data_IF_813724325387
#
_entry.id   IF_813724325387
#
_cell.length_a   1.000
_cell.length_b   1.000
_cell.length_c   1.000
_cell.angle_alpha   90.00
_cell.angle_beta   90.00
_cell.angle_gamma   90.00
#
_symmetry.space_group_name_H-M   'P 1'
#
loop_
_entity.id
_entity.type
_entity.pdbx_description
1 polymer ?
#
# COMPACT_ATOMS: atom_id res chain seq x y z
N UNK A 1 3.69 4.79 -10.59
CA UNK A 1 3.45 5.90 -9.90
C UNK A 1 3.97 7.74 -10.16
N UNK A 2 5.96 7.58 -10.17
CA UNK A 2 6.08 8.69 -10.98
C UNK A 2 6.17 9.03 -12.18
N UNK A 3 6.05 7.61 -12.95
CA UNK A 3 6.21 8.29 -14.37
C UNK A 3 4.15 8.84 -15.07
N UNK A 4 3.48 8.45 -14.44
CA UNK A 4 2.33 8.75 -14.70
C UNK A 4 2.00 10.15 -14.09
N UNK A 5 2.68 10.63 -12.96
CA UNK A 5 2.72 11.87 -12.77
C UNK A 5 3.79 13.00 -13.45
N UNK A 6 4.77 12.59 -14.29
CA UNK A 6 5.42 13.56 -15.00
C UNK A 6 4.49 13.66 -16.10
N UNK A 7 4.12 12.31 -16.78
CA UNK A 7 3.39 12.27 -18.11
C UNK A 7 1.94 13.13 -17.84
N UNK A 8 1.99 13.02 -16.52
CA UNK A 8 0.18 14.03 -16.97
C UNK A 8 0.57 15.71 -16.01
N UNK A 9 2.08 15.95 -16.71
CA UNK A 9 2.86 17.38 -15.84
C UNK A 9 2.62 17.99 -14.97
N UNK A 10 3.10 17.25 -14.16
CA UNK A 10 3.24 17.37 -12.49
C UNK A 10 4.71 17.39 -12.15
N UNK A 11 4.70 18.60 -11.33
CA UNK A 11 6.50 18.91 -10.73
C UNK A 11 6.26 18.25 -9.18
N UNK A 12 7.63 17.50 -9.98
CA UNK A 12 7.97 16.20 -8.55
C UNK A 12 8.86 16.95 -7.36
N UNK A 13 8.31 16.89 -6.26
CA UNK A 13 9.09 17.24 -5.25
C UNK A 13 9.23 15.57 -4.61
N UNK A 14 10.69 15.27 -4.66
CA UNK A 14 11.56 14.31 -4.13
C UNK A 14 11.01 14.36 -2.49
N UNK A 15 11.04 12.81 -1.76
CA UNK A 15 11.15 12.79 -0.64
C UNK A 15 11.66 11.37 -0.03
N UNK A 16 12.22 11.61 0.99
CA UNK A 16 12.68 10.48 1.99
C UNK A 16 11.49 9.16 1.99
N UNK A 17 10.64 9.57 1.86
CA UNK A 17 9.11 8.59 2.60
C UNK A 17 8.08 9.40 2.49
N UNK A 18 7.09 8.22 3.13
CA UNK A 18 5.42 8.82 3.50
C UNK A 18 4.94 9.49 3.90
N UNK A 19 6.29 9.47 5.53
CA UNK A 19 5.88 10.76 7.17
C UNK A 19 5.54 12.41 6.15
N UNK A 20 6.94 11.95 5.47
CA UNK A 20 7.48 13.65 4.69
C UNK A 20 6.62 13.98 3.87
N UNK A 21 5.87 12.92 2.78
CA UNK A 21 5.07 13.46 2.13
C UNK A 21 3.89 13.94 2.34
N UNK A 22 3.12 13.14 3.42
CA UNK A 22 2.37 13.94 4.60
C UNK A 22 2.54 15.18 4.91
N UNK A 23 3.23 15.31 5.55
CA UNK A 23 3.70 16.34 6.40
C UNK A 23 4.03 17.67 5.23
N UNK A 24 4.39 17.68 4.10
CA UNK A 24 4.30 18.50 3.01
C UNK A 24 2.80 18.65 2.79
N UNK A 25 2.14 17.54 1.96
CA UNK A 25 0.77 17.70 1.91
C UNK A 25 -0.24 18.70 3.05
N UNK A 26 -0.16 18.80 4.39
CA UNK A 26 -0.50 19.40 5.48
C UNK A 26 -0.10 20.71 5.58
N UNK A 27 1.18 20.90 5.32
CA UNK A 27 1.60 22.62 5.29
C UNK A 27 1.74 22.88 3.65
N UNK A 28 0.57 22.09 2.73
CA UNK A 28 0.23 22.57 1.71
C UNK A 28 1.72 22.76 0.92
N UNK A 29 2.32 22.63 0.79
CA UNK A 29 3.69 22.61 0.27
C UNK A 29 3.24 21.44 -1.03
N UNK A 30 2.73 20.96 -1.26
CA UNK A 30 2.13 19.92 -2.87
C UNK A 30 0.67 20.08 -2.32
N UNK A 31 0.34 19.50 -3.55
CA UNK A 31 -1.30 19.17 -3.74
C UNK A 31 -1.76 18.42 -3.86
N UNK A 32 -0.83 17.39 -4.20
CA UNK A 32 -1.16 15.69 -3.68
C UNK A 32 -0.01 14.90 -3.82
N UNK A 33 -0.22 13.32 -3.10
CA UNK A 33 0.71 12.67 -3.25
C UNK A 33 0.06 11.12 -3.73
N UNK A 34 1.33 10.20 -4.53
CA UNK A 34 0.85 8.95 -4.07
C UNK A 34 1.61 7.87 -3.44
N UNK A 35 0.89 7.37 -2.81
CA UNK A 35 1.35 6.07 -2.55
C UNK A 35 0.71 4.69 -1.97
N UNK A 36 0.94 3.94 -1.66
CA UNK A 36 -0.28 2.19 -1.35
C UNK A 36 -1.17 2.72 -0.59
N UNK A 37 -2.41 2.66 -0.45
CA UNK A 37 -3.62 2.11 0.07
C UNK A 37 -3.40 1.67 1.29
N UNK A 38 -2.27 0.72 1.81
CA UNK A 38 -2.25 0.73 3.42
C UNK A 38 -1.59 1.52 4.05
N UNK A 39 -0.02 1.85 3.40
CA UNK A 39 0.27 3.17 4.02
C UNK A 39 -0.76 4.20 4.69
N UNK A 40 -1.59 4.80 4.06
CA UNK A 40 -2.84 5.45 4.08
C UNK A 40 -3.78 5.19 5.24
N UNK A 41 -3.76 4.24 5.20
CA UNK A 41 -4.85 3.41 6.03
C UNK A 41 -4.55 3.27 7.61
N UNK A 42 -3.43 2.71 7.39
CA UNK A 42 -2.38 2.94 8.89
C UNK A 42 -1.88 4.24 9.18
N UNK A 43 -1.74 5.44 8.76
CA UNK A 43 -1.31 6.60 8.76
C UNK A 43 -2.98 7.29 9.00
N UNK A 44 -4.46 7.17 8.76
CA UNK A 44 -5.62 7.48 9.31
C UNK A 44 -5.86 6.64 11.14
N UNK A 45 -5.56 5.85 10.96
CA UNK A 45 -5.50 4.82 11.84
C UNK A 45 -4.73 5.50 13.29
N UNK A 46 -2.95 5.83 12.78
CA UNK A 46 -2.56 7.19 13.68
C UNK A 46 -2.82 8.32 13.87
N UNK A 47 -3.59 8.87 13.21
CA UNK A 47 -3.73 10.37 12.84
C UNK A 47 -5.29 10.36 12.83
N UNK A 48 -6.69 9.90 12.99
CA UNK A 48 -7.60 10.06 13.01
C UNK A 48 -8.07 11.37 12.22
N UNK A 49 -7.83 12.85 12.65
CA UNK A 49 -8.11 13.91 13.22
C UNK A 49 -7.49 14.75 11.75
N UNK A 50 -6.23 13.71 11.19
CA UNK A 50 -5.42 14.07 9.76
C UNK A 50 -6.29 14.49 8.65
N UNK A 51 -6.52 15.51 8.14
CA UNK A 51 -7.23 16.22 6.87
C UNK A 51 -7.04 16.01 6.17
N UNK A 52 -6.74 14.64 5.29
CA UNK A 52 -6.63 14.33 4.18
C UNK A 52 -7.57 12.98 3.60
N UNK A 53 -7.59 12.91 2.72
CA UNK A 53 -8.89 12.28 1.70
C UNK A 53 -8.03 12.09 0.62
N UNK A 54 -7.94 10.16 0.34
CA UNK A 54 -8.00 9.63 -0.60
C UNK A 54 -8.51 9.63 -1.97
N UNK A 55 -8.20 10.20 -3.03
CA UNK A 55 -9.10 10.11 -4.47
C UNK A 55 -8.90 8.68 -5.12
N UNK A 56 -9.84 7.88 -5.44
CA UNK A 56 -10.30 7.07 -6.09
C UNK A 56 -9.41 7.35 -7.56
N UNK A 57 -8.83 6.82 -8.23
CA UNK A 57 -8.50 6.91 -9.89
C UNK A 57 -7.40 6.00 -10.25
N UNK A 58 -7.36 6.09 -11.55
CA UNK A 58 -6.40 4.97 -12.34
C UNK A 58 -5.24 4.90 -11.83
N UNK A 59 -4.97 4.99 -10.45
CA UNK A 59 -3.48 4.47 -10.37
C UNK A 59 -2.81 3.01 -10.29
N UNK A 60 -2.06 2.61 -10.88
CA UNK A 60 -1.35 1.17 -11.23
C UNK A 60 -1.49 0.22 -9.90
N UNK A 61 -2.69 -0.73 -9.52
CA UNK A 61 -2.64 -1.82 -8.90
C UNK A 61 -0.91 -2.12 -8.62
N UNK A 62 -0.46 -2.05 -7.59
CA UNK A 62 0.51 -2.82 -6.66
C UNK A 62 0.44 -4.17 -6.19
N UNK A 63 1.18 -5.14 -6.65
CA UNK A 63 1.49 -6.59 -6.07
C UNK A 63 2.20 -6.58 -5.09
N UNK A 64 1.94 -6.95 -3.79
CA UNK A 64 3.43 -7.02 -3.11
C UNK A 64 3.27 -8.95 -2.87
N UNK A 65 4.46 -9.28 -2.82
CA UNK A 65 5.15 -10.76 -2.80
C UNK A 65 6.11 -11.15 -1.78
N UNK A 66 6.29 -12.33 -1.59
CA UNK A 66 7.30 -12.15 0.09
C UNK A 66 9.05 -13.02 -0.64
N UNK A 67 9.60 -12.40 -0.57
CA UNK A 67 11.36 -12.12 -1.54
C UNK A 67 12.03 -13.68 -0.96
N UNK A 68 12.11 -14.50 -1.66
CA UNK A 68 12.83 -15.58 -1.38
C UNK A 68 14.72 -15.39 -1.63
N UNK A 69 15.49 -15.86 -1.18
CA UNK A 69 16.97 -16.15 -1.43
C UNK A 69 16.67 -17.19 -2.75
N UNK A 70 17.85 -16.74 -3.64
CA UNK A 70 18.13 -17.59 -4.95
C UNK A 70 18.16 -19.43 -4.42
N UNK A 71 19.04 -19.57 -2.88
CA UNK A 71 19.33 -20.51 -2.45
C UNK A 71 17.50 -21.34 -1.81
N UNK A 72 16.74 -20.84 -1.96
CA UNK A 72 15.68 -21.51 -1.64
C UNK A 72 15.00 -22.59 -2.48
N UNK A 73 14.98 -23.47 -2.72
CA UNK A 73 14.37 -24.61 -3.36
C UNK A 73 12.39 -23.99 -4.00
N UNK A 74 12.40 -24.53 -5.35
CA UNK A 74 10.76 -24.32 -5.98
C UNK A 74 9.89 -25.08 -4.67
N UNK A 75 9.77 -25.98 -4.20
CA UNK A 75 9.19 -27.04 -3.22
C UNK A 75 8.65 -26.38 -2.07
N UNK A 76 9.76 -25.55 -1.37
CA UNK A 76 9.71 -24.57 -0.24
C UNK A 76 9.27 -23.04 -0.32
N UNK A 77 9.12 -22.79 -1.59
CA UNK A 77 8.60 -21.78 -2.22
C UNK A 77 6.83 -22.01 -2.52
N UNK A 78 6.63 -23.75 -3.24
CA UNK A 78 5.61 -23.54 -3.62
C UNK A 78 4.78 -23.98 -2.27
N UNK A 79 5.06 -24.76 -0.99
CA UNK A 79 4.67 -24.96 0.06
C UNK A 79 4.11 -23.73 1.17
N UNK A 80 4.99 -22.83 0.84
CA UNK A 80 4.49 -21.32 1.35
C UNK A 80 3.48 -20.87 0.51
N UNK A 81 3.40 -20.67 -0.39
CA UNK A 81 2.48 -20.44 -1.54
C UNK A 81 0.78 -21.18 -1.34
N UNK A 82 0.90 -22.36 -1.00
CA UNK A 82 0.05 -23.06 -0.55
C UNK A 82 -0.79 -22.37 0.79
N UNK A 83 0.55 -22.46 1.34
CA UNK A 83 0.32 -21.89 2.78
C UNK A 83 -0.60 -20.65 3.09
N UNK A 84 -0.32 -19.66 1.81
CA UNK A 84 -0.90 -18.18 1.54
C UNK A 84 -2.68 -18.30 1.47
N UNK A 85 -2.58 -19.08 0.22
CA UNK A 85 -3.75 -19.79 -0.55
C UNK A 85 -4.97 -20.00 1.03
N UNK A 86 -4.19 -20.92 1.94
CA UNK A 86 -4.94 -21.78 2.69
C UNK A 86 -5.29 -20.37 3.82
N UNK A 87 -4.97 -19.32 4.10
CA UNK A 87 -4.76 -18.22 4.74
C UNK A 87 -6.31 -17.59 4.55
N UNK A 88 -5.61 -17.06 2.83
CA UNK A 88 -6.84 -16.48 2.42
C UNK A 88 -8.40 -16.57 1.69
N UNK A 89 -8.33 -18.45 1.90
CA UNK A 89 -9.53 -19.02 1.63
C UNK A 89 -9.89 -19.73 2.90
N UNK A 90 -9.38 -19.35 3.81
CA UNK A 90 -10.13 -19.47 5.18
C UNK A 90 -10.56 -18.47 5.83
N UNK A 91 -10.53 -16.77 5.00
CA UNK A 91 -10.71 -15.85 5.73
C UNK A 91 -9.70 -15.42 7.17
N UNK A 92 -8.53 -15.71 7.19
CA UNK A 92 -7.91 -15.88 7.96
C UNK A 92 -6.86 -14.21 7.66
N UNK A 93 -6.53 -14.27 6.18
CA UNK A 93 -6.12 -13.10 5.75
C UNK A 93 -6.61 -11.92 5.76
N UNK A 94 -8.11 -12.05 5.75
CA UNK A 94 -9.51 -10.75 6.28
C UNK A 94 -9.61 -10.36 7.43
N UNK A 95 -9.35 -11.24 8.46
CA UNK A 95 -9.18 -10.81 10.03
C UNK A 95 -8.00 -10.08 10.02
N UNK A 96 -6.87 -10.63 9.43
CA UNK A 96 -5.68 -9.58 9.65
C UNK A 96 -5.75 -8.75 8.82
N UNK A 97 -6.14 -8.10 8.08
CA UNK A 97 -6.96 -6.96 7.45
C UNK A 97 -7.36 -5.95 8.39
N UNK A 98 -8.98 -6.30 8.63
CA UNK A 98 -9.56 -5.61 9.88
C UNK A 98 -9.08 -5.26 10.74
N UNK A 99 -8.28 -6.28 11.62
CA UNK A 99 -7.19 -5.90 12.83
C UNK A 99 -6.34 -4.69 12.12
N UNK A 100 -5.49 -4.67 11.31
CA UNK A 100 -4.59 -3.63 11.09
C UNK A 100 -4.87 -2.65 10.44
N UNK A 101 -5.73 -2.25 9.47
CA UNK A 101 -6.56 -1.26 8.63
C UNK A 101 -8.09 -0.99 8.70
N UNK A 102 -8.61 -1.56 9.70
CA UNK A 102 -10.12 -1.54 9.88
C UNK A 102 -10.96 -1.98 9.03
N UNK A 103 -10.19 -3.09 7.68
CA UNK A 103 -11.00 -3.46 6.69
C UNK A 103 -10.36 -4.64 5.89
N UNK A 104 -11.04 -5.44 4.98
CA UNK A 104 -10.76 -6.51 4.52
C UNK A 104 -9.77 -5.73 3.17
N UNK A 105 -8.83 -5.78 3.13
CA UNK A 105 -7.60 -5.86 2.42
C UNK A 105 -7.05 -6.76 1.18
N UNK A 106 -7.23 -7.88 2.23
CA UNK A 106 -6.67 -9.38 1.02
C UNK A 106 -7.13 -9.47 -0.65
N UNK A 107 -8.67 -8.69 -0.94
CA UNK A 107 -8.92 -9.01 -2.15
C UNK A 107 -9.01 -7.20 -2.98
N UNK A 108 -8.40 -7.54 -4.28
CA UNK A 108 -8.72 -6.60 -5.12
C UNK A 108 -10.18 -6.06 -4.82
N UNK A 109 -9.86 -4.82 -5.53
CA UNK A 109 -11.73 -4.64 -5.94
C UNK A 109 -11.13 -3.98 -7.35
#
# INVERSE_FOLDING_TARGET
MVKLAKDKGADITKVDGFNQSMDLLLSKRVDGTFNDSLSYLDYKKQKPNAKIKAIKGNAEQSRSAFAFSKKVDDETVQKFNDGLKKIEENGELAKIGKKWFGQDVSKSK
#
